data_IF_217510507378
#
_entry.id   IF_217510507378
#
_cell.length_a   1.000
_cell.length_b   1.000
_cell.length_c   1.000
_cell.angle_alpha   90.00
_cell.angle_beta   90.00
_cell.angle_gamma   90.00
#
_symmetry.space_group_name_H-M   'P 1'
#
loop_
_entity.id
_entity.type
_entity.pdbx_description
1 polymer ?
#
# COMPACT_ATOMS: atom_id res chain seq x y z
N UNK A 1 35.77 -28.34 0.83
CA UNK A 1 34.39 -27.27 0.78
C UNK A 1 33.52 -27.23 -0.56
N UNK A 2 32.91 -27.95 -1.34
CA UNK A 2 31.98 -28.54 -1.01
C UNK A 2 30.56 -27.13 -1.26
N UNK A 3 30.25 -27.37 -2.67
CA UNK A 3 29.44 -26.46 -3.61
C UNK A 3 28.80 -26.21 -3.41
N UNK A 4 28.04 -25.23 -2.73
CA UNK A 4 26.23 -25.28 -2.44
C UNK A 4 25.64 -24.67 -3.96
N UNK A 5 24.41 -26.09 -4.40
CA UNK A 5 23.82 -25.97 -5.31
C UNK A 5 22.92 -24.77 -5.43
N UNK A 6 22.41 -24.62 -7.05
CA UNK A 6 21.76 -23.53 -7.82
C UNK A 6 20.55 -24.12 -7.38
N UNK A 7 19.95 -23.96 -6.62
CA UNK A 7 18.48 -25.28 -6.49
C UNK A 7 17.42 -23.82 -6.44
N UNK A 8 17.47 -22.96 -6.68
CA UNK A 8 16.36 -21.85 -6.49
C UNK A 8 16.23 -21.01 -8.12
N UNK A 9 15.54 -21.92 -9.15
CA UNK A 9 15.49 -21.50 -10.53
C UNK A 9 14.38 -22.44 -11.47
N UNK A 10 13.55 -22.29 -10.51
CA UNK A 10 11.79 -23.32 -10.63
C UNK A 10 10.98 -22.69 -10.65
N UNK A 11 10.46 -21.66 -10.96
CA UNK A 11 8.87 -21.12 -10.68
C UNK A 11 9.13 -19.68 -11.99
N UNK A 12 8.87 -19.78 -12.98
CA UNK A 12 8.86 -18.95 -14.33
C UNK A 12 7.58 -19.12 -14.43
N UNK A 13 6.59 -19.20 -13.61
CA UNK A 13 4.83 -18.42 -14.39
C UNK A 13 4.74 -17.16 -14.62
N UNK A 14 5.18 -15.83 -14.78
CA UNK A 14 5.59 -15.16 -14.58
C UNK A 14 4.83 -14.51 -15.74
N UNK A 15 4.53 -14.71 -16.83
CA UNK A 15 4.60 -13.38 -17.86
C UNK A 15 3.06 -13.14 -18.28
N UNK A 16 2.03 -14.01 -17.87
CA UNK A 16 0.23 -13.29 -18.41
C UNK A 16 0.06 -12.88 -16.88
N UNK A 17 0.74 -13.39 -15.83
CA UNK A 17 0.27 -12.46 -13.95
C UNK A 17 0.68 -11.42 -14.21
N UNK A 18 1.64 -10.94 -14.67
CA UNK A 18 1.95 -9.54 -13.99
C UNK A 18 0.89 -8.18 -14.40
N UNK A 19 0.57 -8.19 -15.74
CA UNK A 19 -0.58 -7.27 -16.65
C UNK A 19 -1.85 -6.94 -15.56
N UNK A 20 -2.34 -8.84 -15.38
CA UNK A 20 -3.54 -8.94 -14.80
C UNK A 20 -3.53 -8.03 -13.19
N UNK A 21 -2.27 -7.94 -12.50
CA UNK A 21 -2.32 -7.70 -11.08
C UNK A 21 -1.99 -5.92 -11.11
N UNK A 22 -1.45 -5.34 -12.62
CA UNK A 22 -1.19 -4.22 -12.56
C UNK A 22 -2.83 -3.21 -12.37
N UNK A 23 -3.56 -3.95 -13.31
CA UNK A 23 -5.53 -3.81 -13.53
C UNK A 23 -5.72 -3.62 -11.88
N UNK A 24 -5.44 -4.93 -11.17
CA UNK A 24 -6.51 -5.33 -10.19
C UNK A 24 -5.63 -4.03 -8.67
N UNK A 25 -5.07 -3.95 -8.55
CA UNK A 25 -4.62 -3.41 -7.23
C UNK A 25 -5.12 -2.01 -7.15
N UNK A 26 -5.84 -1.21 -8.02
CA UNK A 26 -6.25 -0.05 -8.10
C UNK A 26 -7.89 -0.01 -7.97
N UNK A 27 -8.43 -0.94 -8.42
CA UNK A 27 -9.87 -1.34 -8.36
C UNK A 27 -10.06 -1.95 -7.24
N UNK A 28 -9.41 -3.13 -6.80
CA UNK A 28 -9.36 -3.60 -5.42
C UNK A 28 -9.52 -2.58 -4.25
N UNK A 29 -8.16 -1.68 -4.23
CA UNK A 29 -8.00 -0.50 -3.30
C UNK A 29 -9.91 0.04 -3.23
N UNK A 30 -10.28 0.57 -4.48
CA UNK A 30 -11.62 1.07 -4.60
C UNK A 30 -12.64 0.53 -4.06
N UNK A 31 -12.50 -0.77 -4.04
CA UNK A 31 -13.75 -1.63 -3.75
C UNK A 31 -13.98 -1.86 -2.09
N UNK A 32 -12.83 -2.33 -2.07
CA UNK A 32 -12.29 -2.19 -0.32
C UNK A 32 -12.56 -0.86 0.65
N UNK A 33 -11.98 0.38 -0.15
CA UNK A 33 -12.18 1.40 0.72
C UNK A 33 -14.03 1.88 0.72
N UNK A 34 -14.85 1.71 -0.51
CA UNK A 34 -15.96 1.69 -0.94
C UNK A 34 -16.99 0.81 1.01
N UNK A 35 -16.39 -0.42 0.72
CA UNK A 35 -17.02 -1.49 1.62
C UNK A 35 -16.75 -0.60 2.91
N UNK A 36 -15.66 -0.61 3.17
CA UNK A 36 -15.72 -0.02 4.39
C UNK A 36 -16.18 1.49 5.39
N UNK A 37 -16.46 2.68 4.02
CA UNK A 37 -16.95 3.42 3.97
C UNK A 37 -18.61 3.34 4.11
N UNK A 38 -18.86 2.23 3.80
CA UNK A 38 -20.34 1.68 4.31
C UNK A 38 -20.73 1.17 5.24
N UNK A 39 -20.11 0.66 5.44
CA UNK A 39 -20.15 -0.02 7.36
C UNK A 39 -19.80 1.00 8.24
N UNK A 40 -18.66 2.22 8.05
CA UNK A 40 -18.50 3.10 8.97
C UNK A 40 -19.81 3.91 8.64
N UNK A 41 -20.83 4.23 7.92
CA UNK A 41 -22.01 4.51 8.02
C UNK A 41 -22.83 3.84 8.92
N UNK A 42 -22.75 2.79 8.19
CA UNK A 42 -23.91 1.53 9.49
C UNK A 42 -23.73 1.90 11.26
N UNK A 43 -22.50 1.92 11.42
CA UNK A 43 -22.08 2.03 12.73
C UNK A 43 -22.31 3.69 13.24
N UNK A 44 -21.73 4.47 12.14
CA UNK A 44 -22.85 5.76 12.84
C UNK A 44 -23.63 5.84 12.83
N UNK A 45 -24.60 5.55 12.46
CA UNK A 45 -26.44 5.77 12.21
C UNK A 45 -26.62 4.60 13.76
N UNK A 46 -25.93 3.57 13.96
CA UNK A 46 -26.20 2.66 15.58
C UNK A 46 -25.55 3.67 16.70
N UNK A 47 -24.53 4.02 16.27
CA UNK A 47 -23.79 4.69 17.36
C UNK A 47 -24.43 6.36 17.97
N UNK A 48 -24.73 6.89 16.88
CA UNK A 48 -25.68 8.29 17.31
C UNK A 48 -27.13 7.93 17.59
N UNK A 49 -28.06 6.47 17.08
CA UNK A 49 -29.00 6.08 17.63
C UNK A 49 -29.04 5.48 19.44
N UNK A 50 -28.17 4.84 19.17
CA UNK A 50 -27.72 4.67 20.97
C UNK A 50 -27.25 5.89 21.68
N UNK A 51 -26.65 6.71 21.42
CA UNK A 51 -26.22 8.04 21.59
C UNK A 51 -27.65 8.61 22.24
N UNK A 52 -28.57 9.12 21.14
CA UNK A 52 -29.51 9.94 21.39
C UNK A 52 -30.44 8.54 22.52
N UNK A 53 -31.17 7.06 22.62
CA UNK A 53 -31.53 6.89 23.70
C UNK A 53 -30.87 7.04 24.84
N UNK A 54 -29.81 7.38 24.83
CA UNK A 54 -28.75 7.29 26.43
C UNK A 54 -29.37 9.06 27.02
N UNK A 55 -29.31 9.83 26.04
CA UNK A 55 -29.44 11.02 26.36
C UNK A 55 -30.85 11.45 27.15
N UNK A 56 -31.60 10.92 26.26
CA UNK A 56 -33.10 10.77 26.50
C UNK A 56 -33.90 10.08 27.56
N UNK A 57 -33.46 9.39 28.31
CA UNK A 57 -33.50 7.95 29.17
C UNK A 57 -32.71 8.25 30.38
N UNK A 58 -31.59 8.53 30.41
CA UNK A 58 -30.84 8.69 31.05
C UNK A 58 -30.01 10.05 31.26
N UNK A 59 -30.12 10.39 33.24
CA UNK A 59 -29.23 11.62 33.55
C UNK A 59 -28.10 11.88 32.13
N UNK A 60 -27.52 13.15 31.99
CA UNK A 60 -26.49 13.58 31.03
C UNK A 60 -24.88 12.70 31.25
N UNK A 61 -25.26 11.56 30.84
CA UNK A 61 -24.30 10.40 30.13
C UNK A 61 -24.44 10.24 29.10
N UNK A 62 -22.59 10.12 28.16
CA UNK A 62 -23.03 9.32 27.20
C UNK A 62 -21.90 8.16 27.23
N UNK A 63 -21.96 7.13 26.23
CA UNK A 63 -21.19 5.61 26.42
C UNK A 63 -19.94 6.70 25.67
N UNK A 64 -18.96 5.86 26.43
CA UNK A 64 -17.39 6.25 26.13
C UNK A 64 -17.43 5.70 24.16
N UNK A 65 -17.61 4.53 24.23
CA UNK A 65 -17.80 3.26 22.87
C UNK A 65 -18.27 4.58 21.69
N UNK A 66 -19.52 4.93 21.97
CA UNK A 66 -20.30 5.40 20.72
C UNK A 66 -19.49 6.48 20.64
N UNK A 67 -18.93 7.48 21.32
CA UNK A 67 -18.16 8.84 20.97
C UNK A 67 -17.01 8.29 20.16
N UNK A 68 -16.35 7.44 20.86
CA UNK A 68 -15.23 6.44 20.10
C UNK A 68 -15.28 5.81 18.70
N UNK A 69 -16.58 5.50 18.68
CA UNK A 69 -16.93 4.70 17.27
C UNK A 69 -17.57 6.18 15.91
N UNK A 70 -17.95 7.12 16.66
CA UNK A 70 -18.38 8.51 16.32
C UNK A 70 -16.87 9.28 15.54
N UNK A 71 -15.97 9.11 16.48
CA UNK A 71 -14.44 9.61 15.94
C UNK A 71 -14.21 8.64 15.28
N UNK A 72 -13.90 7.54 15.23
CA UNK A 72 -13.47 6.79 14.45
C UNK A 72 -13.96 6.83 12.74
N UNK A 73 -15.47 6.71 12.56
CA UNK A 73 -15.98 6.93 11.21
C UNK A 73 -15.94 8.34 10.65
N UNK A 74 -15.43 9.37 11.75
CA UNK A 74 -15.04 10.80 10.70
C UNK A 74 -13.65 11.06 10.66
N UNK A 75 -12.70 10.22 11.36
CA UNK A 75 -11.23 9.71 10.83
C UNK A 75 -11.52 8.56 9.95
N UNK A 76 -12.12 7.89 9.89
CA UNK A 76 -12.04 7.30 8.56
C UNK A 76 -12.40 7.59 7.34
N UNK A 77 -13.38 8.84 7.70
CA UNK A 77 -14.00 9.41 6.33
C UNK A 77 -12.88 10.60 6.01
N UNK A 78 -12.24 11.10 7.24
CA UNK A 78 -11.18 12.39 6.76
C UNK A 78 -9.97 11.34 5.76
N UNK A 79 -9.67 10.06 6.31
CA UNK A 79 -8.14 9.66 6.19
C UNK A 79 -9.11 8.64 4.62
N UNK A 80 -9.71 7.93 4.83
CA UNK A 80 -10.07 7.13 3.22
C UNK A 80 -10.30 8.35 2.12
N UNK A 81 -11.24 9.25 2.54
CA UNK A 81 -11.30 10.05 1.54
C UNK A 81 -10.40 11.21 1.33
N UNK A 82 -9.65 11.57 2.15
CA UNK A 82 -8.12 12.14 1.30
C UNK A 82 -7.31 11.32 0.57
N UNK A 83 -6.98 10.07 0.54
CA UNK A 83 -6.72 9.45 -0.01
C UNK A 83 -7.12 8.91 -1.53
N UNK A 84 -8.51 8.78 -1.21
CA UNK A 84 -9.56 8.62 -2.48
C UNK A 84 -9.79 9.90 -3.35
N UNK A 85 -9.49 11.29 -2.98
CA UNK A 85 -9.20 12.72 -3.23
C UNK A 85 -7.91 12.72 -4.15
N UNK A 86 -6.89 12.17 -3.35
CA UNK A 86 -5.64 12.65 -3.73
C UNK A 86 -5.63 11.86 -4.96
N UNK A 87 -5.80 10.23 -5.03
CA UNK A 87 -5.63 9.75 -6.11
C UNK A 87 -6.41 9.89 -7.17
N UNK A 88 -7.28 10.85 -6.75
CA UNK A 88 -8.37 11.33 -8.43
C UNK A 88 -7.23 12.65 -8.70
N UNK A 89 -7.25 13.59 -7.93
CA UNK A 89 -6.93 14.81 -8.41
C UNK A 89 -5.33 15.09 -9.04
N UNK A 90 -4.12 14.36 -8.37
CA UNK A 90 -3.13 14.30 -9.00
C UNK A 90 -2.28 12.88 -8.71
N UNK A 91 -2.42 12.34 -10.42
CA UNK A 91 -1.21 11.16 -10.81
C UNK A 91 0.07 11.71 -9.79
N UNK A 92 0.72 11.09 -9.24
CA UNK A 92 2.30 11.93 -9.00
C UNK A 92 2.43 12.16 -7.76
N UNK A 93 1.27 12.63 -7.20
CA UNK A 93 1.50 13.47 -5.74
C UNK A 93 1.91 12.40 -4.86
N UNK A 94 2.68 13.31 -3.35
CA UNK A 94 3.05 12.68 -2.88
C UNK A 94 2.39 11.34 -1.46
N UNK A 95 1.57 11.82 -1.73
CA UNK A 95 0.32 11.21 -1.07
C UNK A 95 0.13 10.08 -1.77
N UNK A 96 0.28 9.33 -2.66
CA UNK A 96 0.36 8.01 -3.17
C UNK A 96 1.05 7.39 -3.28
N UNK A 97 2.08 7.94 -2.20
CA UNK A 97 3.17 6.92 -1.30
C UNK A 97 2.63 5.62 -0.77
N UNK A 98 3.49 4.69 -1.05
CA UNK A 98 3.20 3.30 0.06
C UNK A 98 3.47 3.28 1.20
N UNK A 99 4.12 4.35 1.65
CA UNK A 99 4.32 4.42 3.43
C UNK A 99 3.16 5.56 3.83
N UNK A 100 2.50 6.50 2.92
CA UNK A 100 1.40 7.59 3.61
C UNK A 100 0.05 6.63 3.75
N UNK A 101 0.02 5.72 2.88
CA UNK A 101 -1.14 4.81 2.63
C UNK A 101 -1.12 3.71 3.78
N UNK A 102 -0.07 2.90 4.17
CA UNK A 102 0.33 2.13 4.90
C UNK A 102 0.07 3.19 6.52
N UNK A 103 0.80 4.13 6.71
CA UNK A 103 0.64 4.83 8.06
C UNK A 103 -1.17 5.50 8.04
N UNK A 104 -1.99 5.93 7.39
CA UNK A 104 -3.21 6.11 7.57
C UNK A 104 -3.73 4.85 7.61
N UNK A 105 -3.24 3.67 7.36
CA UNK A 105 -4.24 2.21 7.21
C UNK A 105 -4.01 1.47 8.86
N UNK A 106 -2.85 1.84 9.21
CA UNK A 106 -2.28 1.18 10.43
C UNK A 106 -2.97 2.14 11.68
N UNK A 107 -3.50 3.43 11.71
CA UNK A 107 -3.80 4.32 12.68
C UNK A 107 -5.08 3.83 12.54
N UNK A 108 -6.19 4.02 10.86
CA UNK A 108 -7.50 3.40 11.16
C UNK A 108 -7.67 2.17 11.61
N UNK A 109 -6.67 1.42 11.66
CA UNK A 109 -6.38 -0.07 11.96
C UNK A 109 -7.02 0.16 13.64
N UNK A 110 -5.75 1.08 14.55
CA UNK A 110 -5.77 0.96 15.78
C UNK A 110 -6.88 1.04 16.15
N UNK A 111 -8.09 2.11 15.55
CA UNK A 111 -9.05 2.97 15.85
C UNK A 111 -10.09 1.91 15.93
N UNK A 112 -10.20 1.43 14.79
CA UNK A 112 -11.27 -0.18 14.54
C UNK A 112 -11.29 -1.12 15.62
N UNK A 113 -9.96 -1.26 16.00
CA UNK A 113 -9.47 -2.46 17.21
C UNK A 113 -10.57 -1.68 18.24
N UNK A 114 -9.73 -0.27 18.67
CA UNK A 114 -10.14 0.00 19.89
C UNK A 114 -11.84 -0.08 19.96
N UNK A 115 -12.28 0.37 18.74
CA UNK A 115 -14.10 0.71 18.49
C UNK A 115 -14.73 -0.63 19.10
N UNK A 116 -14.14 -1.87 18.54
CA UNK A 116 -14.33 -3.23 18.55
C UNK A 116 -14.25 -4.02 20.13
N UNK A 117 -13.05 -3.56 20.69
CA UNK A 117 -12.84 -4.03 21.80
C UNK A 117 -13.82 -3.22 22.96
N UNK A 118 -13.76 -1.86 23.02
CA UNK A 118 -14.79 -1.33 23.91
C UNK A 118 -16.55 -1.95 23.63
N UNK A 119 -16.58 -1.40 22.58
CA UNK A 119 -18.21 -2.35 22.19
C UNK A 119 -18.66 -3.78 23.14
N UNK A 120 -17.36 -4.32 22.70
CA UNK A 120 -17.51 -5.70 22.93
C UNK A 120 -17.52 -6.14 24.55
N UNK A 121 -17.03 -5.23 25.15
CA UNK A 121 -16.77 -5.21 26.75
C UNK A 121 -18.06 -4.73 27.35
N UNK A 122 -18.53 -3.69 26.73
CA UNK A 122 -19.94 -3.62 27.17
C UNK A 122 -21.25 -4.34 26.73
N UNK A 123 -20.99 -4.86 25.79
CA UNK A 123 -21.80 -5.71 25.46
C UNK A 123 -21.43 -7.28 26.30
N UNK A 124 -20.37 -7.66 26.75
CA UNK A 124 -20.45 -8.79 27.82
C UNK A 124 -20.99 -8.18 29.44
N UNK A 125 -20.76 -7.18 29.27
CA UNK A 125 -21.14 -6.84 30.80
C UNK A 125 -22.80 -6.76 30.94
N UNK A 126 -23.73 -5.97 29.81
CA UNK A 126 -24.89 -5.61 29.93
C UNK A 126 -25.68 -6.33 29.17
N UNK A 127 -25.40 -7.31 28.74
CA UNK A 127 -25.92 -8.92 27.70
C UNK A 127 -26.09 -10.02 28.34
N UNK A 128 -25.02 -10.01 29.13
CA UNK A 128 -24.45 -11.26 29.34
C UNK A 128 -26.02 -11.31 30.85
N UNK A 129 -26.84 -12.76 30.49
CA UNK A 129 -26.36 -14.00 29.46
C UNK A 129 -27.45 -13.96 28.36
N UNK A 130 -28.03 -13.10 27.91
CA UNK A 130 -28.20 -12.92 26.53
C UNK A 130 -29.71 -11.78 26.80
N UNK A 131 -29.96 -11.53 25.54
CA UNK A 131 -30.56 -10.84 25.02
C UNK A 131 -32.31 -11.23 25.02
N UNK A 132 -32.57 -11.12 26.43
CA UNK A 132 -34.31 -11.24 26.62
C UNK A 132 -34.93 -10.47 25.53
N UNK A 133 -36.33 -10.34 25.63
CA UNK A 133 -37.48 -9.76 24.67
C UNK A 133 -37.95 -8.69 24.43
N UNK A 134 -37.68 -8.04 25.91
CA UNK A 134 -37.63 -6.62 26.18
C UNK A 134 -37.00 -5.87 25.99
N UNK A 135 -35.98 -6.22 25.32
CA UNK A 135 -34.42 -4.94 25.26
C UNK A 135 -34.10 -5.49 23.48
N UNK A 136 -34.94 -6.37 22.91
CA UNK A 136 -34.25 -7.39 21.81
C UNK A 136 -34.14 -6.22 20.70
N UNK A 137 -34.02 -5.31 20.52
CA UNK A 137 -34.01 -4.17 19.68
C UNK A 137 -32.42 -3.24 20.22
N UNK A 138 -32.19 -2.71 21.23
CA UNK A 138 -31.24 -2.51 21.73
C UNK A 138 -29.94 -3.54 21.85
N UNK A 139 -30.19 -4.47 21.93
CA UNK A 139 -29.36 -5.43 22.32
C UNK A 139 -28.54 -5.82 20.49
N UNK A 140 -29.91 -6.01 19.12
CA UNK A 140 -29.41 -6.24 18.12
C UNK A 140 -28.48 -5.22 17.65
N UNK A 141 -28.53 -4.07 17.86
CA UNK A 141 -27.72 -2.47 17.72
C UNK A 141 -26.24 -2.77 18.40
N UNK A 142 -26.40 -2.89 19.48
CA UNK A 142 -24.51 -3.53 19.88
C UNK A 142 -24.19 -4.59 19.32
N UNK A 143 -24.56 -5.47 19.31
CA UNK A 143 -24.40 -6.52 18.19
C UNK A 143 -23.79 -6.63 17.24
N UNK A 144 -25.04 -5.54 16.15
CA UNK A 144 -24.24 -5.17 14.93
C UNK A 144 -22.95 -4.57 15.04
N UNK A 145 -22.92 -3.26 15.83
CA UNK A 145 -21.66 -2.50 15.86
C UNK A 145 -20.84 -3.10 16.58
N UNK A 146 -20.42 -4.06 16.99
CA UNK A 146 -19.56 -5.52 17.38
C UNK A 146 -19.29 -6.38 15.95
N UNK A 147 -20.15 -6.57 15.37
CA UNK A 147 -19.67 -6.79 14.52
C UNK A 147 -19.19 -6.71 13.14
N UNK A 148 -20.02 -5.01 12.73
CA UNK A 148 -19.67 -4.08 12.15
C UNK A 148 -17.98 -3.54 12.25
N UNK A 149 -17.70 -3.20 13.46
CA UNK A 149 -16.19 -2.96 13.93
C UNK A 149 -15.52 -3.81 13.50
N UNK A 150 -15.86 -5.31 14.10
CA UNK A 150 -14.50 -6.15 13.80
C UNK A 150 -14.35 -6.48 12.06
N UNK A 151 -15.49 -6.20 11.60
CA UNK A 151 -14.92 -6.13 9.62
C UNK A 151 -14.35 -5.51 9.53
N UNK A 152 -14.46 -4.14 9.87
CA UNK A 152 -13.91 -2.68 8.89
C UNK A 152 -12.72 -2.84 9.96
N UNK A 153 -12.22 -3.36 10.92
CA UNK A 153 -10.58 -3.92 11.38
C UNK A 153 -10.15 -4.96 10.52
N UNK A 154 -10.64 -6.28 10.12
CA UNK A 154 -10.29 -7.13 9.38
C UNK A 154 -9.83 -6.49 8.12
N UNK A 155 -10.61 -6.09 7.20
CA UNK A 155 -10.50 -5.71 6.19
C UNK A 155 -9.32 -4.70 5.93
N UNK A 156 -9.60 -3.43 6.71
CA UNK A 156 -8.04 -2.86 6.77
C UNK A 156 -6.70 -3.64 7.14
N UNK A 157 -6.61 -4.43 7.91
CA UNK A 157 -5.43 -5.35 8.76
C UNK A 157 -5.52 -5.78 6.95
N UNK A 158 -6.12 -6.91 7.27
CA UNK A 158 -5.66 -7.67 5.84
C UNK A 158 -5.28 -6.88 4.26
N UNK A 159 -5.91 -5.90 4.11
CA UNK A 159 -5.36 -4.45 2.87
C UNK A 159 -3.77 -4.33 3.21
N UNK A 160 -3.66 -3.18 4.88
CA UNK A 160 -2.47 -3.17 5.11
C UNK A 160 -1.16 -4.13 5.42
N UNK A 161 -1.83 -5.41 5.61
CA UNK A 161 -0.66 -6.65 5.78
C UNK A 161 -0.50 -6.98 4.53
N UNK A 162 -1.34 -7.31 3.60
CA UNK A 162 -0.73 -7.64 2.37
C UNK A 162 -0.08 -6.49 1.29
N UNK A 163 -0.06 -4.97 1.47
CA UNK A 163 0.66 -3.84 1.16
C UNK A 163 1.75 -4.07 1.37
N UNK A 164 2.07 -4.10 2.97
CA UNK A 164 3.26 -4.56 3.78
C UNK A 164 4.25 -5.62 3.40
N UNK A 165 3.73 -6.91 3.24
CA UNK A 165 4.25 -8.03 2.61
C UNK A 165 4.80 -7.39 1.07
N UNK A 166 4.16 -7.25 0.68
CA UNK A 166 4.57 -6.92 -0.85
C UNK A 166 5.94 -5.91 -1.08
N UNK A 167 5.12 -4.99 -0.21
CA UNK A 167 6.65 -3.68 -0.02
C UNK A 167 7.71 -4.55 0.49
N UNK A 168 7.97 -5.16 1.69
CA UNK A 168 9.45 -5.88 1.91
C UNK A 168 9.57 -6.78 1.22
N UNK A 169 8.95 -7.63 0.35
CA UNK A 169 9.60 -8.60 -0.85
C UNK A 169 9.96 -7.85 -1.82
N UNK A 170 9.29 -6.63 -2.29
CA UNK A 170 9.86 -5.75 -3.68
C UNK A 170 11.30 -5.15 -2.60
N UNK A 171 11.13 -4.63 -1.77
CA UNK A 171 12.67 -3.45 -0.99
C UNK A 171 13.67 -4.47 -0.59
N UNK A 172 13.26 -6.03 -0.30
CA UNK A 172 14.63 -6.80 -0.01
C UNK A 172 15.21 -7.04 -1.76
N UNK A 173 14.61 -7.31 -2.46
CA UNK A 173 14.97 -7.04 -4.42
C UNK A 173 15.62 -6.00 -4.74
N UNK A 174 16.01 -4.63 -3.62
CA UNK A 174 16.64 -4.01 -4.15
C UNK A 174 15.72 -2.36 -4.76
N UNK A 175 14.76 -2.58 -5.26
CA UNK A 175 13.42 -1.61 -5.93
C UNK A 175 12.90 -0.82 -4.80
N UNK A 176 13.35 0.79 -5.30
CA UNK A 176 12.19 1.69 -4.11
C UNK A 176 11.16 1.39 -4.62
N UNK A 177 10.55 0.97 -3.50
CA UNK A 177 8.98 0.94 -3.28
C UNK A 177 8.49 1.87 -2.44
N UNK A 178 8.55 2.10 -1.17
CA UNK A 178 8.48 2.93 -0.32
C UNK A 178 8.00 4.74 -1.06
N UNK A 179 8.21 4.77 -1.80
CA UNK A 179 8.45 6.23 -2.21
C UNK A 179 7.25 6.78 -3.62
N UNK A 180 7.19 5.00 -4.17
CA UNK A 180 6.24 5.03 -5.56
C UNK A 180 4.92 4.50 -5.45
N UNK A 181 3.79 4.86 -5.97
CA UNK A 181 2.81 4.62 -6.11
C UNK A 181 1.92 3.63 -6.09
N UNK A 182 1.23 2.88 -5.26
CA UNK A 182 0.71 1.33 -5.70
C UNK A 182 0.57 0.80 -6.69
N UNK A 183 0.00 1.77 -7.82
CA UNK A 183 -0.50 1.19 -8.98
C UNK A 183 1.14 1.52 -9.95
N UNK A 184 2.42 2.10 -9.93
CA UNK A 184 3.45 1.98 -10.58
C UNK A 184 4.56 1.53 -9.60
N UNK A 185 3.88 0.90 -8.48
CA UNK A 185 5.43 -0.73 -8.07
C UNK A 185 5.01 -1.68 -8.69
N UNK A 186 6.05 -2.03 -9.35
CA UNK A 186 6.30 -3.39 -9.92
C UNK A 186 6.88 -4.33 -8.85
N UNK A 187 5.92 -4.76 -8.00
CA UNK A 187 6.29 -5.45 -6.48
C UNK A 187 7.06 -6.84 -7.64
N UNK A 188 6.60 -7.60 -8.27
CA UNK A 188 7.29 -8.82 -9.31
C UNK A 188 8.60 -8.05 -10.42
N UNK A 189 8.73 -7.16 -10.53
CA UNK A 189 9.66 -6.60 -11.53
C UNK A 189 11.38 -7.74 -10.48
N UNK A 190 12.17 -7.75 -11.89
CA UNK A 190 13.04 -8.84 -11.48
C UNK A 190 13.83 -7.91 -10.43
N UNK A 191 14.90 -8.22 -9.84
CA UNK A 191 15.37 -7.27 -9.12
C UNK A 191 16.40 -6.49 -10.21
N UNK A 192 16.55 -5.16 -9.94
CA UNK A 192 17.34 -3.89 -10.82
C UNK A 192 18.80 -4.55 -10.53
N UNK A 193 18.56 -5.11 -11.57
CA UNK A 193 20.43 -5.17 -12.23
C UNK A 193 20.95 -3.72 -12.02
N UNK A 194 21.84 -3.30 -10.85
CA UNK A 194 22.71 -2.41 -10.23
C UNK A 194 23.22 -2.21 -11.65
N UNK A 195 23.31 -1.09 -12.24
CA UNK A 195 23.79 -0.83 -13.80
C UNK A 195 25.14 -1.07 -13.60
N UNK A 196 25.99 -1.99 -13.52
CA UNK A 196 27.47 -2.07 -14.13
C UNK A 196 27.85 -0.61 -13.98
N UNK A 197 28.79 -0.13 -12.70
CA UNK A 197 28.80 0.95 -12.37
C UNK A 197 29.64 1.66 -13.54
N UNK A 198 29.14 2.72 -14.70
CA UNK A 198 29.90 2.49 -15.93
C UNK A 198 30.87 2.36 -15.66
N UNK A 199 31.71 1.41 -16.65
CA UNK A 199 33.15 2.11 -17.07
C UNK A 199 33.69 2.86 -17.71
N UNK A 200 33.92 3.10 -16.39
CA UNK A 200 34.99 4.29 -16.68
C UNK A 200 36.36 3.93 -17.35
N UNK A 201 36.05 4.47 -18.64
CA UNK A 201 37.13 3.91 -19.71
C UNK A 201 38.08 4.88 -19.25
N UNK A 202 38.59 4.35 -18.52
CA UNK A 202 40.21 4.92 -18.00
C UNK A 202 41.06 5.37 -19.37
N UNK A 203 41.40 5.87 -19.98
CA UNK A 203 42.18 5.53 -21.28
C UNK A 203 43.15 5.21 -21.12
N UNK A 204 43.22 3.56 -22.03
CA UNK A 204 44.30 2.91 -21.80
C UNK A 204 45.43 3.28 -22.56
N UNK A 205 46.72 3.68 -21.94
CA UNK A 205 47.73 4.30 -22.25
C UNK A 205 48.14 3.50 -23.63
N UNK A 206 48.22 4.30 -24.81
CA UNK A 206 48.21 3.95 -26.04
C UNK A 206 49.37 3.43 -26.17
N UNK A 207 49.58 2.33 -26.23
CA UNK A 207 51.06 1.67 -26.54
C UNK A 207 51.40 1.14 -27.73
N UNK A 208 52.19 2.10 -27.97
CA UNK A 208 52.75 1.48 -29.69
C UNK A 208 52.22 0.51 -30.19
N UNK A 209 51.22 0.50 -31.52
CA UNK A 209 51.02 -1.03 -31.85
C UNK A 209 52.12 -0.73 -33.09
N UNK A 210 52.93 -1.84 -32.89
CA UNK A 210 53.54 -2.50 -33.97
C UNK A 210 52.26 -3.13 -35.05
N UNK A 211 52.63 -2.63 -35.99
CA UNK A 211 51.89 -2.84 -37.97
C UNK A 211 52.20 -4.20 -37.73
N UNK A 212 51.31 -4.69 -37.88
CA UNK A 212 51.39 -6.40 -38.24
C UNK A 212 49.75 -6.43 -39.18
N UNK A 213 50.24 -6.54 -40.53
CA UNK A 213 49.62 -6.72 -41.72
C UNK A 213 48.86 -7.80 -41.50
N UNK A 214 47.35 -7.22 -42.17
CA UNK A 214 45.93 -8.08 -42.12
C UNK A 214 46.03 -9.33 -42.95
N UNK A 215 45.18 -10.23 -42.32
CA UNK A 215 44.46 -11.23 -43.06
C UNK A 215 43.21 -11.52 -42.59
N UNK A 216 41.96 -11.54 -43.05
CA UNK A 216 40.94 -11.43 -42.71
C UNK A 216 39.82 -12.25 -42.53
N UNK A 217 38.43 -12.14 -41.68
CA UNK A 217 37.66 -13.08 -42.08
C UNK A 217 36.14 -12.29 -41.35
N UNK A 218 35.28 -12.33 -42.58
CA UNK A 218 33.79 -12.48 -42.13
C UNK A 218 32.71 -11.66 -41.20
N UNK A 219 31.56 -11.13 -41.98
CA UNK A 219 30.71 -10.38 -41.11
C UNK A 219 29.72 -11.03 -40.53
N UNK A 220 29.05 -11.00 -39.60
CA UNK A 220 28.08 -11.81 -38.41
C UNK A 220 26.94 -10.42 -38.40
N UNK A 221 26.03 -11.29 -38.54
CA UNK A 221 24.67 -10.75 -39.38
C UNK A 221 24.40 -10.31 -37.75
N UNK A 222 23.60 -8.78 -37.87
CA UNK A 222 23.23 -7.83 -36.83
C UNK A 222 21.85 -8.25 -35.97
N UNK A 223 21.49 -8.45 -34.94
CA UNK A 223 20.75 -8.15 -33.82
C UNK A 223 20.88 -6.46 -33.24
N UNK A 224 19.74 -5.84 -34.26
CA UNK A 224 19.65 -4.11 -33.96
C UNK A 224 19.02 -4.32 -32.13
N UNK A 225 20.26 -3.60 -31.33
CA UNK A 225 19.78 -3.29 -29.93
C UNK A 225 19.42 -2.03 -30.16
N UNK A 226 17.64 -1.38 -29.75
CA UNK A 226 17.38 -0.19 -29.51
C UNK A 226 18.19 0.96 -29.11
N UNK A 227 18.76 1.93 -30.28
CA UNK A 227 19.53 2.51 -29.72
C UNK A 227 18.90 3.73 -28.29
N UNK A 228 19.56 3.43 -26.91
CA UNK A 228 18.91 4.22 -25.97
C UNK A 228 19.38 6.12 -26.41
N UNK A 229 18.59 6.96 -26.45
CA UNK A 229 18.90 7.96 -26.48
C UNK A 229 20.24 8.55 -26.04
N UNK A 230 21.38 8.98 -26.60
CA UNK A 230 22.77 9.41 -26.20
C UNK A 230 22.37 10.93 -25.72
N UNK A 231 22.51 10.88 -24.56
CA UNK A 231 22.39 12.07 -23.73
C UNK A 231 23.86 13.42 -23.78
N UNK A 232 23.49 14.06 -24.39
CA UNK A 232 24.67 15.26 -24.85
C UNK A 232 24.69 15.98 -23.57
N UNK A 233 25.89 15.61 -22.95
CA UNK A 233 26.29 17.14 -22.25
C UNK A 233 25.99 18.53 -22.70
N UNK A 234 25.81 19.03 -21.46
CA UNK A 234 25.33 19.94 -22.16
C UNK A 234 26.84 21.02 -21.49
N UNK A 235 27.15 22.04 -22.25
CA UNK A 235 28.55 22.67 -22.49
C UNK A 235 28.52 23.46 -21.07
N UNK A 236 29.18 23.27 -20.14
CA UNK A 236 29.96 23.76 -18.62
C UNK A 236 29.76 25.88 -19.27
N UNK A 237 29.30 26.19 -18.33
CA UNK A 237 29.53 27.94 -18.71
C UNK A 237 30.58 28.31 -18.38
N UNK A 238 31.65 29.62 -19.21
CA UNK A 238 32.71 29.84 -18.98
C UNK A 238 32.43 30.87 -18.38
N UNK A 239 33.43 31.17 -17.31
CA UNK A 239 33.16 32.00 -16.10
C UNK A 239 34.30 33.44 -16.71
N UNK A 240 33.72 34.32 -16.86
CA UNK A 240 33.99 35.68 -17.02
C UNK A 240 35.35 35.56 -16.62
N UNK A 241 36.81 35.69 -17.23
CA UNK A 241 38.02 36.14 -16.55
C UNK A 241 38.26 37.68 -16.36
N UNK A 242 38.11 38.22 -14.89
CA UNK A 242 38.62 39.78 -14.79
C UNK A 242 39.72 39.40 -14.49
#
# INVERSE_FOLDING_TARGET
>A
MSNVLPLVRLVSFGEPFSHFSSFLVPIHKISLAGVVIVFSIIVLGLCAHITNLTTSSFIPFYFTFAAMGIATVILTWAGLGTLLIVDRLRKGAITSWIVTELSVMAFLWIFWLTTGALVSEENAFRFSPGCSNTRGTVCGEFAATVAFSWLNWLIIFGYGGTLLVFSIIAATRGNSVWFKSVSEADFFAPAAQKAAPPTVYQPQPVQPQMQQPMQGQYPPAGYQQPQQPIFVPSPAPQSPQV
#
